data_IF_247272196550
#
_entry.id   IF_247272196550
#
_cell.length_a   1.000
_cell.length_b   1.000
_cell.length_c   1.000
_cell.angle_alpha   90.00
_cell.angle_beta   90.00
_cell.angle_gamma   90.00
#
_symmetry.space_group_name_H-M   'P 1'
#
loop_
_entity.id
_entity.type
_entity.pdbx_description
1 polymer ?
#
# COMPACT_ATOMS: atom_id res chain seq x y z
N UNK A 1 -21.17 -6.10 -8.84
CA UNK A 1 -21.07 -7.02 -7.52
C UNK A 1 -19.06 -7.56 -8.17
N UNK A 2 -18.81 -8.41 -9.24
CA UNK A 2 -17.87 -8.80 -9.83
C UNK A 2 -16.70 -7.71 -9.51
N UNK A 3 -17.03 -6.49 -10.08
CA UNK A 3 -15.79 -5.51 -10.49
C UNK A 3 -14.82 -4.78 -9.42
N UNK A 4 -15.48 -5.03 -7.82
CA UNK A 4 -15.29 -4.54 -7.12
C UNK A 4 -14.35 -4.82 -5.82
N UNK A 5 -14.75 -6.05 -5.96
CA UNK A 5 -13.64 -6.99 -4.79
C UNK A 5 -12.60 -7.20 -6.09
N UNK A 6 -12.83 -7.10 -7.68
CA UNK A 6 -11.75 -7.23 -8.17
C UNK A 6 -10.59 -6.12 -8.26
N UNK A 7 -11.45 -4.38 -8.19
CA UNK A 7 -10.84 -3.64 -8.69
C UNK A 7 -9.94 -2.79 -6.48
N UNK A 8 -10.78 -3.23 -5.76
CA UNK A 8 -9.61 -3.40 -4.63
C UNK A 8 -8.43 -4.20 -4.30
N UNK A 9 -8.78 -5.63 -4.73
CA UNK A 9 -7.79 -6.33 -4.63
C UNK A 9 -6.66 -6.04 -5.93
N UNK A 10 -6.96 -5.46 -7.35
CA UNK A 10 -6.12 -4.96 -8.14
C UNK A 10 -5.45 -3.66 -7.73
N UNK A 11 -5.86 -2.81 -6.69
CA UNK A 11 -5.06 -1.25 -6.20
C UNK A 11 -4.17 -1.94 -5.27
N UNK A 12 -4.53 -2.98 -4.34
CA UNK A 12 -3.76 -3.65 -3.18
C UNK A 12 -2.53 -4.24 -3.42
N UNK A 13 -3.09 -5.36 -4.69
CA UNK A 13 -1.91 -5.83 -5.36
C UNK A 13 -0.99 -4.77 -5.95
N UNK A 14 -1.22 -3.78 -7.28
CA UNK A 14 -0.48 -3.16 -7.56
C UNK A 14 0.27 -1.83 -6.82
N UNK A 15 -0.43 -1.94 -5.43
CA UNK A 15 0.15 -0.72 -4.61
C UNK A 15 1.87 -1.61 -3.73
N UNK A 16 1.16 -2.44 -3.13
CA UNK A 16 2.61 -3.05 -2.05
C UNK A 16 3.26 -3.90 -3.03
N UNK A 17 2.98 -4.33 -4.04
CA UNK A 17 3.65 -5.22 -5.65
C UNK A 17 4.71 -3.96 -6.05
N UNK A 18 4.43 -3.12 -6.52
CA UNK A 18 5.04 -1.82 -7.01
C UNK A 18 6.49 -1.02 -5.86
N UNK A 19 5.76 -1.32 -4.59
CA UNK A 19 6.89 -0.84 -3.53
C UNK A 19 8.05 -1.68 -3.31
N UNK A 20 7.53 -3.66 -3.40
CA UNK A 20 8.22 -4.50 -3.35
C UNK A 20 9.15 -4.59 -4.94
N UNK A 21 9.14 -4.43 -6.00
CA UNK A 21 9.65 -4.38 -6.77
C UNK A 21 10.42 -3.74 -7.09
N UNK A 22 10.17 -1.93 -7.10
CA UNK A 22 11.13 -1.47 -6.48
C UNK A 22 12.30 -1.21 -6.04
N UNK A 23 12.07 -1.80 -4.73
CA UNK A 23 13.23 -2.13 -3.85
C UNK A 23 13.99 -2.90 -4.78
N UNK A 24 13.81 -4.10 -5.17
CA UNK A 24 14.30 -5.20 -6.39
C UNK A 24 15.03 -4.51 -6.89
N UNK A 25 14.35 -3.66 -8.19
CA UNK A 25 14.62 -3.24 -9.45
C UNK A 25 16.08 -2.57 -8.95
N UNK A 26 15.53 -1.58 -7.65
CA UNK A 26 16.82 -0.79 -7.19
C UNK A 26 18.02 -1.48 -6.93
N UNK A 27 18.21 -2.59 -6.22
CA UNK A 27 19.07 -3.32 -6.08
C UNK A 27 19.88 -4.16 -7.24
N UNK A 28 18.96 -4.62 -7.79
CA UNK A 28 19.60 -5.27 -9.22
C UNK A 28 19.94 -4.32 -9.88
N UNK A 29 19.35 -3.22 -10.21
CA UNK A 29 19.83 -2.34 -11.26
C UNK A 29 20.93 -1.42 -10.72
N UNK A 30 21.45 -1.74 -9.69
CA UNK A 30 22.75 -1.21 -9.03
C UNK A 30 23.99 -2.12 -9.30
N UNK A 31 23.83 -3.34 -8.96
CA UNK A 31 24.42 -4.65 -8.98
C UNK A 31 24.68 -4.61 -10.81
N UNK A 32 23.45 -4.31 -11.49
CA UNK A 32 24.09 -4.18 -13.05
C UNK A 32 24.68 -3.50 -13.39
N UNK A 33 25.02 -1.91 -12.64
CA UNK A 33 25.74 -0.53 -12.97
C UNK A 33 27.01 -1.16 -12.57
N UNK A 34 27.28 -1.79 -11.46
CA UNK A 34 28.46 -2.45 -11.04
C UNK A 34 29.07 -3.39 -11.75
N UNK A 35 28.42 -4.10 -12.42
CA UNK A 35 29.21 -5.37 -13.20
C UNK A 35 29.03 -6.85 -12.60
N UNK A 36 28.32 -6.51 -11.65
CA UNK A 36 27.99 -7.75 -10.26
C UNK A 36 26.78 -8.44 -10.52
N UNK A 37 26.23 -8.28 -11.75
CA UNK A 37 25.04 -9.20 -12.65
C UNK A 37 25.18 -10.60 -11.94
N UNK A 38 26.12 -10.90 -11.77
CA UNK A 38 26.32 -12.91 -11.40
C UNK A 38 25.44 -12.57 -9.71
N UNK A 39 25.27 -12.06 -8.85
CA UNK A 39 24.89 -12.17 -7.93
C UNK A 39 23.00 -11.92 -7.84
N UNK A 40 22.45 -11.65 -8.95
CA UNK A 40 20.83 -11.67 -9.34
C UNK A 40 20.08 -12.74 -8.90
N UNK A 41 21.06 -14.21 -9.02
CA UNK A 41 19.85 -15.48 -8.78
C UNK A 41 20.06 -15.32 -7.16
N UNK A 42 20.68 -14.36 -5.75
CA UNK A 42 20.93 -14.70 -4.49
C UNK A 42 19.59 -13.72 -4.09
N UNK A 43 19.13 -12.31 -4.88
CA UNK A 43 18.42 -11.40 -4.64
C UNK A 43 17.30 -12.29 -4.75
N UNK A 44 17.30 -12.71 -6.08
CA UNK A 44 15.38 -13.66 -6.42
C UNK A 44 15.78 -15.24 -5.32
N UNK A 45 16.67 -15.21 -4.94
CA UNK A 45 15.85 -16.28 -3.73
C UNK A 45 15.96 -15.67 -2.59
N UNK A 46 16.41 -14.71 -2.27
CA UNK A 46 15.53 -13.87 -0.96
C UNK A 46 14.54 -13.04 -1.27
N UNK A 47 13.67 -12.82 -2.37
CA UNK A 47 12.67 -12.16 -2.74
C UNK A 47 11.80 -13.42 -2.72
N UNK A 48 12.32 -14.67 -3.77
CA UNK A 48 11.04 -15.80 -3.90
C UNK A 48 10.53 -16.28 -2.39
N UNK A 49 12.05 -16.40 -1.30
CA UNK A 49 11.93 -16.65 0.01
C UNK A 49 10.29 -15.91 0.76
N UNK A 50 10.64 -14.90 0.65
CA UNK A 50 9.67 -13.51 1.30
C UNK A 50 8.45 -13.72 0.24
N UNK A 51 7.81 -14.20 -0.54
CA UNK A 51 6.82 -14.21 -1.35
C UNK A 51 6.05 -15.27 -0.31
N UNK A 52 6.91 -16.70 -0.90
CA UNK A 52 6.33 -17.97 0.00
C UNK A 52 6.11 -17.63 1.69
N UNK A 53 6.90 -17.43 2.40
CA UNK A 53 6.14 -16.96 3.16
C UNK A 53 4.96 -15.82 3.75
N UNK A 54 5.26 -14.83 2.82
CA UNK A 54 4.36 -13.77 2.63
C UNK A 54 2.84 -14.58 2.28
N UNK A 55 2.45 -15.17 1.46
CA UNK A 55 1.47 -16.53 1.20
C UNK A 55 1.06 -17.42 2.69
N UNK A 56 2.61 -17.80 3.05
CA UNK A 56 1.85 -18.82 4.05
C UNK A 56 1.19 -18.09 5.12
N UNK A 57 1.47 -16.75 5.58
CA UNK A 57 0.84 -15.27 6.49
C UNK A 57 -0.22 -15.91 5.99
N UNK A 58 -0.40 -15.52 4.78
CA UNK A 58 -1.77 -15.04 4.00
C UNK A 58 -2.44 -16.36 4.25
N UNK A 59 -1.98 -17.22 3.96
CA UNK A 59 -3.17 -18.93 4.59
C UNK A 59 -3.38 -19.09 5.67
N UNK A 60 -2.66 -18.89 6.81
CA UNK A 60 -2.96 -19.11 8.08
C UNK A 60 -3.52 -18.01 8.57
N UNK A 61 -3.64 -16.41 8.17
CA UNK A 61 -4.52 -15.42 8.44
C UNK A 61 -6.47 -16.05 8.36
N UNK A 62 -5.94 -16.36 6.64
CA UNK A 62 -7.81 -16.73 6.33
C UNK A 62 -7.87 -18.18 7.05
N UNK A 63 -7.29 -19.24 7.37
CA UNK A 63 -7.17 -20.15 8.57
C UNK A 63 -7.82 -20.16 9.38
N UNK A 64 -7.44 -18.80 10.12
CA UNK A 64 -7.75 -18.68 11.23
C UNK A 64 -9.21 -17.26 11.58
N UNK A 65 -9.09 -16.40 10.62
CA UNK A 65 -10.18 -16.00 10.78
C UNK A 65 -11.69 -17.14 10.34
N UNK A 66 -12.25 -16.90 11.39
CA UNK A 66 -13.28 -17.77 11.37
C UNK A 66 -14.64 -17.00 11.09
N UNK A 67 -15.84 -17.39 10.43
CA UNK A 67 -17.22 -16.88 10.44
C UNK A 67 -17.34 -16.06 11.52
N UNK A 68 -17.92 -15.18 12.43
CA UNK A 68 -18.38 -14.20 13.62
C UNK A 68 -19.94 -14.46 13.38
N UNK A 69 -20.97 -14.29 14.24
CA UNK A 69 -22.59 -14.13 14.22
C UNK A 69 -22.05 -12.65 14.28
N UNK A 70 -23.33 -12.17 13.49
CA UNK A 70 -23.49 -10.66 13.61
C UNK A 70 -24.22 -10.42 15.29
N UNK A 71 -23.86 -9.40 16.03
CA UNK A 71 -23.32 -8.33 15.46
C UNK A 71 -21.33 -8.31 15.81
N UNK A 72 -21.27 -9.47 16.24
CA UNK A 72 -19.49 -9.21 16.29
C UNK A 72 -18.73 -9.27 15.00
N UNK A 73 -19.50 -9.61 14.08
CA UNK A 73 -18.70 -9.27 12.68
C UNK A 73 -19.22 -7.70 12.05
N UNK A 74 -20.02 -7.05 12.11
CA UNK A 74 -19.97 -6.07 12.03
C UNK A 74 -18.60 -4.65 12.93
N UNK A 75 -18.51 -5.19 14.39
CA UNK A 75 -18.10 -4.40 14.82
C UNK A 75 -16.13 -4.59 14.75
N UNK A 76 -16.02 -6.13 14.47
CA UNK A 76 -15.09 -6.59 14.41
C UNK A 76 -14.31 -6.02 13.01
N UNK A 77 -14.97 -5.92 11.93
CA UNK A 77 -14.68 -5.02 10.29
C UNK A 77 -14.99 -3.97 10.35
N UNK A 78 -15.63 -2.92 11.00
CA UNK A 78 -15.48 -1.54 11.49
C UNK A 78 -14.04 -1.10 12.25
N UNK A 79 -13.77 -2.03 13.15
CA UNK A 79 -12.40 -1.87 13.98
C UNK A 79 -11.17 -2.06 12.90
N UNK A 80 -11.27 -2.77 12.05
CA UNK A 80 -10.28 -3.67 11.46
C UNK A 80 -10.13 -2.59 10.15
N UNK A 81 -11.23 -1.74 10.14
CA UNK A 81 -11.41 -0.78 8.89
C UNK A 81 -10.16 0.73 9.76
N UNK A 82 -11.01 1.19 10.80
CA UNK A 82 -10.65 2.14 11.33
C UNK A 82 -8.93 1.47 11.66
N UNK A 83 -8.31 0.44 12.19
CA UNK A 83 -7.16 0.48 12.10
C UNK A 83 -6.41 0.07 10.56
N UNK A 84 -6.88 0.02 9.82
CA UNK A 84 -6.07 -0.29 8.44
C UNK A 84 -6.20 1.38 7.65
N UNK A 85 -7.21 2.40 8.31
CA UNK A 85 -6.93 3.58 7.65
C UNK A 85 -5.86 4.22 8.61
N UNK A 86 -5.61 3.65 9.99
CA UNK A 86 -4.79 4.43 10.92
C UNK A 86 -2.93 3.82 10.39
N UNK A 87 -3.29 2.65 9.67
CA UNK A 87 -1.56 2.00 9.66
C UNK A 87 -1.56 2.68 7.98
N UNK A 88 -2.63 2.78 6.93
CA UNK A 88 -2.16 3.50 5.91
C UNK A 88 -1.57 4.91 5.98
N UNK A 89 -2.57 5.50 6.82
CA UNK A 89 -1.95 7.06 7.50
C UNK A 89 -0.96 7.07 7.81
N UNK A 90 -0.50 6.55 8.92
CA UNK A 90 1.18 6.25 9.60
C UNK A 90 1.99 5.83 8.09
N UNK A 91 1.67 4.77 7.53
CA UNK A 91 3.05 4.20 6.46
C UNK A 91 2.65 5.66 5.22
N UNK A 92 1.83 6.16 4.99
CA UNK A 92 2.06 7.15 3.58
C UNK A 92 2.83 8.60 4.22
N UNK A 93 2.84 8.95 6.12
CA UNK A 93 3.85 9.52 6.37
C UNK A 93 4.99 9.10 6.23
N UNK A 94 4.65 7.74 6.62
CA UNK A 94 6.38 6.86 6.93
C UNK A 94 7.67 7.14 5.48
N UNK A 95 6.92 6.47 4.57
CA UNK A 95 6.76 6.81 3.18
C UNK A 95 7.23 8.22 2.78
N UNK A 96 6.82 9.03 3.01
CA UNK A 96 7.39 10.67 2.41
C UNK A 96 8.62 10.99 3.15
N UNK A 97 8.55 10.68 4.49
CA UNK A 97 9.64 10.73 5.20
C UNK A 97 11.10 10.36 4.37
N UNK A 98 10.87 8.59 3.95
CA UNK A 98 11.96 8.28 4.02
C UNK A 98 12.02 8.46 1.63
N UNK A 99 11.49 8.57 1.20
CA UNK A 99 11.30 9.41 -0.33
C UNK A 99 12.87 10.13 -0.06
N UNK A 100 13.00 11.25 0.94
CA UNK A 100 14.45 12.02 0.59
C UNK A 100 15.30 11.39 0.49
N UNK A 101 15.83 10.26 1.82
CA UNK A 101 16.89 9.72 1.90
C UNK A 101 16.98 8.03 1.29
N UNK A 102 16.38 7.27 0.97
CA UNK A 102 16.33 6.14 -0.08
C UNK A 102 17.36 6.08 -1.05
N UNK A 103 17.91 7.46 -1.56
CA UNK A 103 18.64 7.77 -2.56
C UNK A 103 19.60 7.79 -2.82
N UNK A 104 20.26 8.00 -1.32
CA UNK A 104 21.50 8.21 -0.33
C UNK A 104 22.28 7.34 0.47
N UNK A 105 20.98 6.00 1.20
CA UNK A 105 21.20 5.28 2.28
C UNK A 105 21.20 4.14 0.89
N UNK A 106 21.09 3.97 -0.45
CA UNK A 106 21.10 2.47 -0.63
C UNK A 106 22.39 2.94 -1.55
N UNK A 107 22.88 3.75 -1.89
CA UNK A 107 24.05 4.34 -2.41
C UNK A 107 25.23 3.74 -1.64
N UNK A 108 25.05 4.22 0.11
CA UNK A 108 26.18 3.57 0.78
C UNK A 108 25.86 2.54 1.03
N UNK A 109 24.73 1.71 1.12
CA UNK A 109 24.97 0.57 1.49
C UNK A 109 25.52 -0.20 0.07
N UNK A 110 25.01 -0.06 -1.00
CA UNK A 110 25.64 -0.76 -2.13
C UNK A 110 27.28 -0.50 -1.78
N UNK A 111 28.17 0.78 -1.84
CA UNK A 111 29.67 0.97 -1.69
C UNK A 111 30.01 0.21 -0.84
N UNK A 112 29.63 0.03 0.69
CA UNK A 112 29.71 -0.89 1.67
C UNK A 112 29.52 -2.74 1.01
N UNK A 113 28.69 -2.86 0.85
CA UNK A 113 28.72 -4.58 0.28
C UNK A 113 29.36 -4.98 -0.92
N UNK A 114 29.87 -4.13 -1.75
CA UNK A 114 30.97 -4.16 -2.65
C UNK A 114 32.35 -4.29 -1.88
N UNK A 115 32.55 -3.92 -0.60
CA UNK A 115 33.97 -3.98 -0.13
C UNK A 115 33.94 -5.21 0.37
N UNK A 116 32.96 -6.19 1.04
CA UNK A 116 33.11 -7.25 2.07
C UNK A 116 32.10 -7.94 1.06
N UNK A 117 32.29 -9.22 0.52
CA UNK A 117 31.79 -10.65 0.51
C UNK A 117 30.74 -11.23 1.02
N UNK A 118 30.48 -10.64 2.37
CA UNK A 118 29.29 -10.60 3.13
C UNK A 118 28.80 -9.78 3.37
N UNK A 119 28.58 -8.46 2.29
CA UNK A 119 27.86 -7.90 1.95
C UNK A 119 26.59 -8.32 0.88
N UNK A 120 27.14 -9.17 0.43
CA UNK A 120 26.09 -9.61 -0.92
C UNK A 120 24.93 -10.85 -0.54
N UNK A 121 25.35 -11.16 1.17
CA UNK A 121 24.26 -11.95 1.36
C UNK A 121 23.37 -10.79 2.27
N UNK A 122 23.90 -9.35 2.56
CA UNK A 122 23.07 -8.32 2.96
C UNK A 122 22.30 -8.06 2.36
N UNK A 123 22.30 -8.07 0.92
CA UNK A 123 21.86 -7.44 0.12
C UNK A 123 20.52 -8.77 -0.36
N UNK A 124 20.99 -9.62 0.04
CA UNK A 124 20.02 -10.73 -0.23
C UNK A 124 19.05 -10.86 1.07
N UNK A 125 19.37 -10.52 2.16
CA UNK A 125 18.55 -10.06 2.90
C UNK A 125 17.77 -8.87 3.09
N UNK A 126 18.75 -8.27 2.53
CA UNK A 126 17.83 -6.73 2.53
C UNK A 126 16.76 -6.57 0.86
N UNK A 127 16.75 -7.48 0.50
CA UNK A 127 15.56 -7.76 -0.35
C UNK A 127 14.66 -8.89 0.00
N UNK A 128 14.91 -9.68 0.52
CA UNK A 128 14.26 -10.69 1.64
C UNK A 128 13.23 -9.57 2.54
N UNK A 129 13.96 -8.87 3.38
CA UNK A 129 12.91 -7.87 4.36
C UNK A 129 12.23 -7.04 3.91
N UNK A 130 12.83 -6.26 2.94
CA UNK A 130 11.93 -5.41 2.02
C UNK A 130 10.45 -5.88 1.56
N UNK A 131 10.45 -7.06 0.47
CA UNK A 131 9.88 -8.02 -0.15
C UNK A 131 8.47 -8.82 1.25
N UNK A 132 9.11 -9.51 2.29
CA UNK A 132 8.23 -10.01 3.49
C UNK A 132 8.08 -8.74 3.77
N UNK A 133 8.16 -7.45 4.21
CA UNK A 133 7.01 -6.46 4.84
C UNK A 133 6.11 -6.15 4.32
N UNK A 134 6.33 -5.69 2.85
CA UNK A 134 5.04 -5.51 1.95
C UNK A 134 4.54 -6.64 1.42
N UNK A 135 5.15 -7.94 1.59
CA UNK A 135 4.24 -9.25 1.36
C UNK A 135 3.67 -9.78 2.40
N UNK A 136 3.34 -9.60 3.95
CA UNK A 136 2.82 -9.11 5.12
C UNK A 136 1.96 -8.18 4.92
N UNK A 137 1.88 -7.15 4.71
CA UNK A 137 0.88 -6.09 4.67
C UNK A 137 -0.29 -6.68 3.87
N UNK A 138 0.43 -7.00 2.47
CA UNK A 138 -0.40 -7.28 1.19
C UNK A 138 -1.32 -8.44 2.21
N UNK A 139 -0.65 -9.40 2.25
CA UNK A 139 -1.58 -10.67 2.93
C UNK A 139 -2.61 -10.00 3.85
N UNK A 140 -2.23 -9.37 4.85
CA UNK A 140 -3.51 -8.60 5.50
C UNK A 140 -4.38 -8.08 5.02
N UNK A 141 -3.87 -6.85 4.74
CA UNK A 141 -5.43 -6.35 3.94
C UNK A 141 -6.17 -7.25 2.80
N UNK A 142 -5.48 -8.20 1.88
CA UNK A 142 -6.05 -9.28 1.02
C UNK A 142 -6.95 -9.77 2.32
N UNK A 143 -6.98 -10.19 3.25
CA UNK A 143 -7.62 -11.31 4.26
C UNK A 143 -8.72 -10.58 4.45
N UNK A 144 -8.81 -9.25 4.94
CA UNK A 144 -9.43 -8.53 5.42
C UNK A 144 -10.70 -8.01 4.43
N UNK A 145 -10.16 -8.15 2.62
CA UNK A 145 -10.72 -7.61 1.62
C UNK A 145 -11.71 -9.21 1.40
N UNK A 146 -10.71 -10.01 1.19
CA UNK A 146 -11.52 -11.40 1.41
C UNK A 146 -12.49 -11.54 2.39
N UNK A 147 -12.59 -11.32 3.63
CA UNK A 147 -14.02 -11.48 4.33
C UNK A 147 -14.88 -10.58 4.19
N UNK A 148 -14.76 -9.12 3.76
CA UNK A 148 -15.41 -8.31 3.60
C UNK A 148 -16.46 -8.85 2.01
N UNK A 149 -15.74 -9.47 0.86
CA UNK A 149 -16.10 -9.95 0.03
C UNK A 149 -17.07 -11.59 0.15
N UNK A 150 -16.60 -11.90 0.97
CA UNK A 150 -17.16 -13.44 1.56
C UNK A 150 -18.77 -13.10 1.88
N UNK A 151 -19.04 -12.39 1.98
CA UNK A 151 -20.88 -11.97 2.24
C UNK A 151 -21.82 -12.12 0.25
N UNK A 152 -20.55 -11.95 -0.17
CA UNK A 152 -21.03 -11.45 -1.75
C UNK A 152 -20.45 -13.01 -2.30
N UNK A 153 -20.46 -14.02 -1.45
CA UNK A 153 -20.31 -15.84 -2.08
C UNK A 153 -19.12 -16.28 -2.42
N UNK A 154 -18.42 -17.17 -3.42
CA UNK A 154 -17.39 -17.74 -3.59
C UNK A 154 -16.80 -17.05 -4.93
N UNK A 155 -17.77 -16.17 -5.86
CA UNK A 155 -17.45 -15.53 -6.75
C UNK A 155 -16.77 -13.92 -6.55
N UNK A 156 -17.26 -13.71 -5.22
CA UNK A 156 -16.62 -12.17 -4.79
C UNK A 156 -14.70 -12.44 -4.14
N UNK A 157 -14.63 -13.39 -3.37
CA UNK A 157 -13.40 -14.12 -3.11
C UNK A 157 -12.51 -14.35 -3.89
N UNK A 158 -13.04 -14.83 -5.19
CA UNK A 158 -12.46 -15.03 -6.55
C UNK A 158 -11.80 -13.76 -7.16
N UNK A 159 -12.47 -13.00 -7.10
CA UNK A 159 -12.22 -11.69 -7.78
C UNK A 159 -11.41 -10.55 -7.28
N UNK A 160 -11.44 -10.70 -5.58
CA UNK A 160 -10.51 -10.37 -5.15
C UNK A 160 -8.96 -10.49 -5.38
N UNK A 161 -8.74 -12.00 -5.46
CA UNK A 161 -8.12 -12.94 -5.68
C UNK A 161 -7.04 -12.48 -6.73
N UNK A 162 -8.03 -12.05 -7.94
CA UNK A 162 -7.79 -12.45 -9.63
C UNK A 162 -6.95 -10.88 -9.41
N UNK A 163 -7.93 -9.63 -9.06
CA UNK A 163 -7.42 -8.23 -8.81
C UNK A 163 -6.09 -8.36 -8.28
N UNK A 164 -5.41 -8.98 -7.09
CA UNK A 164 -4.41 -8.93 -6.26
C UNK A 164 -3.38 -9.31 -7.01
N UNK A 165 -3.47 -10.54 -7.96
CA UNK A 165 -2.27 -11.13 -9.00
C UNK A 165 -2.06 -9.82 -10.25
N UNK A 166 -3.41 -9.49 -10.53
CA UNK A 166 -3.29 -8.77 -11.91
C UNK A 166 -2.22 -7.15 -11.55
N UNK A 167 -2.64 -7.39 -10.55
CA UNK A 167 -1.98 -5.92 -9.63
C UNK A 167 -0.68 -5.79 -9.37
N UNK A 168 -0.49 -7.32 -8.68
CA UNK A 168 1.46 -8.04 -9.00
C UNK A 168 1.94 -8.05 -9.91
N UNK A 169 1.47 -8.00 -11.23
CA UNK A 169 1.97 -8.87 -12.67
C UNK A 169 2.06 -7.42 -12.97
N UNK A 170 1.58 -6.33 -12.71
CA UNK A 170 1.54 -5.19 -13.01
C UNK A 170 2.78 -4.16 -12.87
N UNK A 171 2.83 -4.39 -10.88
CA UNK A 171 4.24 -4.54 -10.41
C UNK A 171 5.25 -4.79 -11.06
N UNK A 172 5.00 -5.77 -11.22
CA UNK A 172 6.44 -6.50 -11.65
C UNK A 172 6.90 -5.82 -12.82
N UNK A 173 5.76 -5.49 -13.95
CA UNK A 173 5.84 -5.01 -15.68
C UNK A 173 6.82 -3.67 -15.03
N UNK A 174 6.62 -2.38 -14.15
CA UNK A 174 6.76 -1.36 -13.43
C UNK A 174 7.90 -1.60 -13.04
N UNK A 175 8.22 -2.37 -12.46
CA UNK A 175 9.67 -2.59 -11.73
C UNK A 175 10.68 -2.80 -12.58
N UNK A 176 9.89 -3.65 -13.68
CA UNK A 176 11.28 -4.36 -15.05
C UNK A 176 11.23 -2.93 -15.70
N UNK A 177 10.04 -2.17 -16.44
CA UNK A 177 10.20 -0.80 -16.67
C UNK A 177 11.19 -0.09 -16.02
N UNK A 178 11.28 0.11 -14.39
CA UNK A 178 11.92 1.03 -13.85
C UNK A 178 13.80 0.19 -13.58
N UNK A 179 13.97 -0.76 -13.61
CA UNK A 179 15.31 -1.14 -14.26
C UNK A 179 15.91 -1.17 -15.51
N UNK A 180 14.98 -1.18 -16.46
CA UNK A 180 15.36 -0.87 -17.76
C UNK A 180 15.78 0.60 -17.98
N UNK A 181 14.71 1.34 -17.45
CA UNK A 181 14.70 2.75 -17.32
C UNK A 181 14.78 3.39 -17.07
N UNK A 182 15.64 3.68 -15.77
CA UNK A 182 16.28 4.20 -14.54
C UNK A 182 16.54 5.78 -14.83
N UNK A 183 16.59 6.21 -15.66
CA UNK A 183 16.80 7.90 -16.22
C UNK A 183 15.07 8.25 -16.61
N UNK A 184 14.14 7.78 -16.69
CA UNK A 184 13.02 8.48 -17.14
C UNK A 184 12.01 8.42 -16.21
N UNK A 185 11.73 7.93 -14.67
CA UNK A 185 10.92 7.95 -14.02
C UNK A 185 11.22 8.73 -12.26
N UNK A 186 10.61 9.79 -11.95
CA UNK A 186 11.07 10.78 -11.00
C UNK A 186 9.96 10.17 -9.83
N UNK A 187 10.75 9.10 -9.13
CA UNK A 187 10.28 8.76 -7.89
C UNK A 187 9.21 9.71 -6.94
N UNK A 188 10.37 10.79 -7.12
CA UNK A 188 9.30 11.49 -5.96
C UNK A 188 7.41 11.90 -6.41
N UNK A 189 7.29 11.87 -8.14
CA UNK A 189 6.07 11.99 -8.80
C UNK A 189 5.29 10.94 -8.15
N UNK A 190 6.19 9.54 -8.00
CA UNK A 190 4.88 8.55 -8.54
C UNK A 190 4.67 8.14 -7.06
N UNK A 191 5.52 8.51 -5.74
CA UNK A 191 5.29 8.30 -4.67
C UNK A 191 3.95 9.11 -4.52
N UNK A 192 4.46 10.19 -4.75
CA UNK A 192 2.99 11.68 -4.75
C UNK A 192 2.12 11.30 -5.44
N UNK A 193 2.00 10.41 -6.57
CA UNK A 193 0.66 10.12 -7.63
C UNK A 193 0.03 9.14 -6.79
N UNK A 194 0.78 7.68 -6.15
CA UNK A 194 0.34 6.66 -5.59
C UNK A 194 -0.12 7.12 -3.76
N UNK A 195 0.76 7.59 -3.30
CA UNK A 195 0.20 8.70 -2.34
C UNK A 195 -1.19 9.29 -2.16
N UNK A 196 -1.28 10.14 -2.72
CA UNK A 196 -2.56 10.90 -2.84
C UNK A 196 -3.55 9.79 -3.02
N UNK A 197 -3.36 8.68 -3.72
CA UNK A 197 -4.00 7.60 -4.27
C UNK A 197 -4.79 7.02 -2.70
N UNK A 198 -3.80 6.97 -2.24
CA UNK A 198 -3.67 5.75 -0.35
C UNK A 198 -4.09 6.55 0.35
N UNK A 199 -4.34 8.25 0.37
CA UNK A 199 -5.63 8.89 0.91
C UNK A 199 -7.03 9.34 0.95
N UNK A 200 -7.32 8.68 -1.00
CA UNK A 200 -8.63 8.70 -0.89
C UNK A 200 -9.19 7.19 -0.55
N UNK A 201 -8.12 5.96 -0.57
CA UNK A 201 -8.81 5.05 0.03
C UNK A 201 -8.69 4.79 1.41
N UNK A 202 -7.94 5.10 2.32
CA UNK A 202 -8.30 5.60 3.48
C UNK A 202 -8.97 6.57 4.16
N UNK A 203 -9.61 7.04 3.05
CA UNK A 203 -10.96 7.79 3.68
C UNK A 203 -11.94 6.95 3.38
N UNK A 204 -12.33 6.16 2.17
CA UNK A 204 -13.03 5.63 1.72
C UNK A 204 -13.20 4.26 3.41
N UNK A 205 -11.95 3.46 3.36
CA UNK A 205 -11.90 2.68 4.58
C UNK A 205 -12.62 3.62 6.11
N UNK A 206 -12.15 4.41 6.62
CA UNK A 206 -12.49 5.34 7.73
C UNK A 206 -14.27 5.38 7.47
N UNK A 207 -14.91 5.83 6.56
CA UNK A 207 -15.94 5.96 5.94
C UNK A 207 -17.00 4.79 6.11
N UNK A 208 -16.24 3.90 5.33
CA UNK A 208 -17.28 2.84 5.90
C UNK A 208 -16.73 1.58 7.10
N UNK A 209 -15.79 2.29 7.70
CA UNK A 209 -16.03 1.91 9.55
C UNK A 209 -16.81 2.34 10.15
N UNK A 210 -17.18 3.61 9.43
CA UNK A 210 -18.74 4.96 10.07
C UNK A 210 -19.74 4.07 9.68
N UNK A 211 -19.92 3.55 8.88
CA UNK A 211 -21.18 2.74 8.34
C UNK A 211 -21.54 1.81 9.31
N UNK A 212 -20.63 0.54 9.18
CA UNK A 212 -20.78 -0.03 10.09
C UNK A 212 -21.29 0.07 11.68
N UNK A 213 -20.51 0.86 12.37
CA UNK A 213 -21.24 1.63 13.56
C UNK A 213 -22.09 2.28 13.64
N UNK A 214 -22.72 2.75 12.28
CA UNK A 214 -24.24 3.25 12.37
C UNK A 214 -24.72 2.41 11.86
N UNK A 215 -24.67 0.98 11.61
CA UNK A 215 -25.45 -0.08 11.76
C UNK A 215 -26.10 -0.55 13.09
N UNK A 216 -24.92 -0.98 13.57
CA UNK A 216 -25.01 -1.56 14.90
C UNK A 216 -25.25 -0.60 16.06
N UNK A 217 -25.83 0.36 15.65
CA UNK A 217 -26.52 1.67 16.14
C UNK A 217 -25.66 2.69 17.55
N UNK A 218 -24.33 2.12 17.34
CA UNK A 218 -23.15 2.92 18.12
C UNK A 218 -23.00 4.53 17.70
N UNK A 219 -23.31 4.45 16.17
CA UNK A 219 -23.76 5.85 15.77
C UNK A 219 -24.80 6.45 15.82
N UNK A 220 -25.74 6.62 16.61
CA UNK A 220 -26.80 7.60 16.49
C UNK A 220 -27.67 8.67 15.62
N UNK A 221 -26.47 9.23 14.94
CA UNK A 221 -26.67 11.06 14.00
C UNK A 221 -26.36 10.80 13.34
N UNK A 222 -26.41 11.34 12.00
CA UNK A 222 -26.26 11.71 10.81
C UNK A 222 -26.46 10.70 9.85
N UNK A 223 -27.50 9.58 10.30
CA UNK A 223 -27.48 8.81 9.61
C UNK A 223 -28.44 8.07 8.30
N UNK A 224 -29.37 9.84 7.80
CA UNK A 224 -30.09 9.93 6.83
C UNK A 224 -28.85 10.05 6.15
N UNK A 225 -29.45 9.50 4.41
CA UNK A 225 -28.60 10.08 3.42
C UNK A 225 -28.28 11.41 3.42
N UNK A 226 -26.93 11.61 2.67
CA UNK A 226 -26.61 12.86 2.62
C UNK A 226 -27.45 13.25 0.50
N UNK A 227 -26.82 12.19 -0.08
CA UNK A 227 -27.71 12.21 -1.11
C UNK A 227 -27.92 10.67 -1.78
N UNK A 228 -28.81 11.04 -2.62
CA UNK A 228 -29.29 9.33 -3.79
C UNK A 228 -28.56 9.36 -4.82
N UNK A 229 -28.00 8.83 -5.34
CA UNK A 229 -27.38 9.04 -6.63
C UNK A 229 -27.19 7.32 -7.81
N UNK A 230 -27.93 6.58 -7.02
CA UNK A 230 -28.36 5.09 -7.11
C UNK A 230 -28.90 5.36 -8.35
N UNK A 231 -30.00 5.59 -8.64
CA UNK A 231 -30.35 5.76 -10.02
C UNK A 231 -29.38 6.18 -11.24
N UNK A 232 -28.36 7.29 -11.12
CA UNK A 232 -27.53 7.75 -12.00
C UNK A 232 -26.15 6.99 -11.85
N UNK A 233 -25.82 6.93 -10.85
CA UNK A 233 -24.36 6.00 -10.95
C UNK A 233 -24.23 5.38 -9.47
N UNK A 234 -24.98 3.96 -9.84
CA UNK A 234 -24.44 3.37 -9.17
C UNK A 234 -23.33 2.52 -8.44
N UNK A 235 -23.17 2.44 -7.25
CA UNK A 235 -21.89 1.85 -6.26
C UNK A 235 -21.65 0.38 -6.12
N UNK A 236 -22.72 -0.25 -6.85
CA UNK A 236 -22.27 -1.78 -6.50
C UNK A 236 -21.66 -2.13 -8.20
N UNK A 237 -22.20 -1.24 -9.20
CA UNK A 237 -21.57 -1.80 -10.75
C UNK A 237 -20.96 -0.88 -11.44
N UNK A 238 -20.64 -1.21 -12.35
CA UNK A 238 -19.64 -0.11 -13.42
C UNK A 238 -18.39 0.83 -12.71
N UNK A 239 -19.04 1.71 -13.44
CA UNK A 239 -18.16 2.96 -13.20
C UNK A 239 -18.24 3.37 -11.26
N UNK A 240 -19.11 3.57 -10.73
CA UNK A 240 -19.59 3.75 -9.63
C UNK A 240 -18.52 2.91 -8.74
N UNK A 241 -18.55 1.37 -9.05
CA UNK A 241 -17.90 0.61 -8.06
C UNK A 241 -16.58 1.00 -7.91
N UNK A 242 -16.02 1.10 -9.13
CA UNK A 242 -14.63 1.60 -9.64
C UNK A 242 -13.81 2.83 -8.71
N UNK A 243 -14.87 3.73 -8.63
CA UNK A 243 -14.95 5.04 -7.70
C UNK A 243 -14.86 4.67 -6.10
N UNK A 244 -15.52 3.26 -5.73
CA UNK A 244 -15.55 3.13 -4.87
C UNK A 244 -14.79 2.46 -3.95
N UNK A 245 -14.10 1.53 -4.55
CA UNK A 245 -12.54 1.11 -4.50
C UNK A 245 -11.34 2.05 -4.20
N UNK A 246 -11.50 2.96 -5.36
CA UNK A 246 -10.83 4.00 -5.59
C UNK A 246 -10.70 5.09 -4.51
N UNK A 247 -11.81 5.33 -4.51
CA UNK A 247 -12.11 7.19 -3.73
C UNK A 247 -13.03 6.72 -2.49
N UNK A 248 -13.25 5.41 -2.14
CA UNK A 248 -14.70 5.73 -1.14
C UNK A 248 -15.91 5.79 -1.32
N UNK A 249 -16.36 6.10 -2.97
CA UNK A 249 -17.61 6.68 -3.33
C UNK A 249 -18.79 5.88 -2.79
N UNK A 250 -19.50 6.01 -1.99
CA UNK A 250 -20.88 5.32 -1.86
C UNK A 250 -21.83 6.10 -2.85
N UNK A 251 -23.10 5.49 -3.39
CA UNK A 251 -24.23 6.35 -4.01
C UNK A 251 -25.21 6.80 -2.99
N UNK A 252 -24.99 6.35 -1.65
CA UNK A 252 -26.06 6.77 -1.10
C UNK A 252 -25.45 6.82 0.39
N UNK A 253 -24.10 7.46 0.57
CA UNK A 253 -23.63 7.77 2.21
C UNK A 253 -24.57 8.54 2.92
N UNK A 254 -24.62 7.77 4.32
CA UNK A 254 -24.85 8.44 5.28
C UNK A 254 -24.65 10.04 5.66
N UNK A 255 -24.92 10.72 6.00
CA UNK A 255 -24.31 12.44 5.96
C UNK A 255 -23.07 12.00 6.95
N UNK A 256 -23.37 11.61 7.74
CA UNK A 256 -22.26 10.90 8.98
C UNK A 256 -20.58 10.44 8.45
N UNK A 257 -21.01 9.46 7.28
CA UNK A 257 -19.97 8.52 6.72
C UNK A 257 -19.63 9.29 6.13
N UNK A 258 -20.28 10.36 4.96
CA UNK A 258 -19.69 11.29 3.94
C UNK A 258 -19.25 12.34 4.99
N UNK A 259 -19.40 13.07 5.79
CA UNK A 259 -18.63 13.73 6.57
C UNK A 259 -16.89 13.51 7.07
N UNK A 260 -16.91 12.15 7.40
CA UNK A 260 -16.10 11.66 7.77
C UNK A 260 -15.21 11.66 6.56
N UNK A 261 -15.63 11.23 5.99
CA UNK A 261 -14.74 10.85 4.80
C UNK A 261 -13.91 12.15 4.43
N UNK A 262 -14.62 13.00 3.99
CA UNK A 262 -14.47 14.63 3.36
C UNK A 262 -13.45 15.07 4.13
N UNK A 263 -13.72 15.46 5.83
CA UNK A 263 -12.98 15.65 6.95
C UNK A 263 -11.96 15.11 6.86
N UNK A 264 -11.95 13.53 6.75
CA UNK A 264 -10.05 12.51 6.77
C UNK A 264 -8.97 13.23 5.59
N UNK A 265 -9.76 13.66 4.17
CA UNK A 265 -9.45 14.37 2.61
C UNK A 265 -8.75 15.77 3.02
N UNK A 266 -9.63 16.05 3.33
CA UNK A 266 -9.66 17.91 4.13
C UNK A 266 -8.07 17.76 5.04
N UNK A 267 -7.97 17.00 5.67
CA UNK A 267 -6.97 17.33 6.64
C UNK A 267 -5.78 16.55 6.60
N UNK A 268 -6.15 15.11 5.62
CA UNK A 268 -4.52 14.29 5.00
C UNK A 268 -3.94 14.37 4.56
N UNK A 269 -4.57 15.18 2.84
CA UNK A 269 -4.53 15.23 1.67
C UNK A 269 -3.53 16.65 1.84
N UNK A 270 -3.37 17.83 2.13
CA UNK A 270 -2.85 18.86 2.82
C UNK A 270 -1.83 18.86 3.42
N UNK A 271 -2.01 17.94 4.34
CA UNK A 271 -0.30 17.49 5.18
C UNK A 271 0.34 16.78 4.76
N UNK A 272 -0.29 15.85 3.68
CA UNK A 272 0.91 14.95 2.87
C UNK A 272 1.66 15.65 1.96
N UNK A 273 0.68 16.50 1.30
CA UNK A 273 1.60 17.37 -0.17
C UNK A 273 2.30 18.81 0.60
N UNK A 274 2.48 18.43 1.63
CA UNK A 274 3.58 19.74 2.69
C UNK A 274 4.45 19.15 2.02
N UNK A 275 5.85 20.77 0.92
CA UNK A 275 6.57 20.17 0.99
C UNK A 275 7.89 19.66 2.44
N UNK A 276 8.50 18.61 2.13
CA UNK A 276 9.48 17.93 3.41
C UNK A 276 10.45 19.16 3.10
N UNK A 277 10.92 20.30 4.14
CA UNK A 277 12.35 20.99 4.13
C UNK A 277 13.37 20.29 4.26
N UNK A 278 14.56 19.86 2.82
CA UNK A 278 16.08 19.30 3.62
C UNK A 278 16.60 20.14 4.66
N UNK A 279 16.30 19.00 5.67
CA UNK A 279 17.31 19.94 6.59
C UNK A 279 18.64 20.28 6.73
N UNK A 280 18.97 21.62 7.37
CA UNK A 280 19.68 22.21 6.46
C UNK A 280 20.89 21.50 6.60
N UNK A 281 21.45 21.42 5.89
CA UNK A 281 23.28 20.69 5.69
C UNK A 281 23.73 21.97 6.99
N UNK A 282 24.89 20.72 7.85
CA UNK A 282 25.32 21.06 8.68
C UNK A 282 26.61 21.60 7.91
N UNK A 283 26.55 23.16 7.65
CA UNK A 283 28.01 23.97 6.71
C UNK A 283 28.69 23.61 7.48
N UNK A 284 30.23 22.63 6.31
CA UNK A 284 31.19 21.78 7.50
C UNK A 284 32.22 23.28 7.87
N UNK A 285 32.39 23.47 9.04
CA UNK A 285 33.17 24.08 10.12
C UNK A 285 34.43 24.85 9.61
N UNK A 286 34.34 26.11 8.96
CA UNK A 286 35.21 26.75 8.56
C UNK A 286 36.77 26.58 9.14
N UNK A 287 36.62 26.36 10.29
CA UNK A 287 37.90 25.85 11.12
C UNK A 287 38.93 25.04 11.00
N UNK A 288 38.57 23.80 9.70
CA UNK A 288 39.33 23.05 9.27
C UNK A 288 39.97 23.58 8.01
N UNK A 289 39.91 23.95 7.61
CA UNK A 289 40.72 24.46 6.06
C UNK A 289 41.48 25.08 6.04
N UNK A 290 42.06 25.38 7.45
CA UNK A 290 43.24 26.40 7.60
C UNK A 290 44.83 25.39 8.22
N UNK A 291 44.36 24.45 8.22
CA UNK A 291 45.72 23.36 8.71
C UNK A 291 45.66 22.46 7.38
N UNK A 292 46.49 22.59 6.29
CA UNK A 292 47.18 22.40 5.22
C UNK A 292 48.41 23.45 4.83
#
# INVERSE_FOLDING_TARGET
MEAGAFSSGLITGLREGVEAALIVAIILAYLAKTGNARYFPRIWLGAGAAIVLSVLVGAVLVATVGEMPEPYEQIFEGAVMVLAAGVVTWMLFWMRRQAATVGAELRSAVDRALTEQTGILGLAVLAFTAVIREGIETSLFLVGQLQAASGQGDAGALSVLVGAVIGLAMAVALGYGFYRGSRLLNLRTFFRVTGVLLVFIAAGLLSHAVHEFVEIGWIPFGTEPAFDLSAVLPDDVGVGLFLRALFGYSASPEFIALLVHLGYIAIVLPLFLRPVQPGAARRPDPQVAGRL
#
